data_IF_626481634633
#
_entry.id   IF_626481634633
#
_cell.length_a   1.000
_cell.length_b   1.000
_cell.length_c   1.000
_cell.angle_alpha   90.00
_cell.angle_beta   90.00
_cell.angle_gamma   90.00
#
_symmetry.space_group_name_H-M   'P 1'
#
loop_
_entity.id
_entity.type
_entity.pdbx_description
1 polymer ?
#
# COMPACT_ATOMS: atom_id res chain seq x y z
N UNK A 1 16.85 15.88 -12.57
CA UNK A 1 16.82 14.51 -13.34
C UNK A 1 15.39 14.43 -14.17
N UNK A 2 15.78 13.83 -15.12
CA UNK A 2 14.95 13.42 -16.36
C UNK A 2 14.02 12.40 -16.01
N UNK A 3 12.53 12.10 -16.29
CA UNK A 3 11.83 11.34 -16.23
C UNK A 3 11.92 10.36 -17.20
N UNK A 4 12.09 8.96 -17.72
CA UNK A 4 11.82 8.14 -18.64
C UNK A 4 11.24 6.87 -18.21
N UNK A 5 10.11 7.09 -18.78
CA UNK A 5 9.05 5.38 -18.50
C UNK A 5 9.35 4.22 -19.25
N UNK A 6 9.42 2.81 -18.67
CA UNK A 6 9.87 1.72 -19.35
C UNK A 6 8.26 1.33 -19.69
N UNK A 7 7.88 0.89 -21.35
CA UNK A 7 6.40 0.66 -21.54
C UNK A 7 5.89 -0.42 -20.66
N UNK A 8 6.66 -1.36 -20.44
CA UNK A 8 6.61 -2.44 -19.35
C UNK A 8 5.81 -1.80 -17.99
N UNK A 9 5.89 -0.82 -17.66
CA UNK A 9 5.55 -0.21 -16.43
C UNK A 9 3.75 0.36 -16.49
N UNK A 10 3.46 0.41 -17.71
CA UNK A 10 2.80 1.23 -17.64
C UNK A 10 1.22 0.46 -17.38
N UNK A 11 0.52 0.66 -16.29
CA UNK A 11 -0.71 0.12 -15.82
C UNK A 11 -1.72 0.83 -16.59
N UNK A 12 -2.05 2.23 -17.04
CA UNK A 12 -2.68 2.83 -17.91
C UNK A 12 -2.55 3.89 -18.57
N UNK A 13 -2.37 4.16 -19.63
CA UNK A 13 -2.17 5.61 -20.28
C UNK A 13 -3.80 5.62 -20.97
N UNK A 14 -3.63 7.35 -21.06
CA UNK A 14 -4.84 7.63 -21.54
C UNK A 14 -5.33 9.00 -22.06
N UNK A 15 -5.92 9.79 -22.66
CA UNK A 15 -6.27 11.44 -22.67
C UNK A 15 -6.85 11.92 -21.59
N UNK A 16 -6.23 13.10 -20.89
CA UNK A 16 -7.44 13.60 -20.06
C UNK A 16 -7.48 15.02 -20.41
N UNK A 17 -8.50 15.44 -20.09
CA UNK A 17 -8.33 17.41 -19.61
C UNK A 17 -7.43 17.92 -18.42
N UNK A 18 -6.31 18.52 -18.11
CA UNK A 18 -5.83 18.83 -17.30
C UNK A 18 -5.68 20.23 -16.82
N UNK A 19 -5.78 20.67 -15.85
CA UNK A 19 -5.78 22.33 -15.49
C UNK A 19 -4.25 22.18 -15.30
N UNK A 20 -4.01 23.53 -15.82
CA UNK A 20 -2.57 23.77 -15.78
C UNK A 20 -1.92 24.65 -14.38
N UNK A 21 -1.29 24.77 -13.61
CA UNK A 21 -0.29 25.39 -12.61
C UNK A 21 -1.05 26.71 -12.42
N UNK A 22 -0.62 27.56 -13.68
CA UNK A 22 -0.42 29.34 -12.97
C UNK A 22 -1.71 30.02 -13.87
N UNK A 23 -2.22 28.95 -14.93
CA UNK A 23 -2.96 30.06 -15.73
C UNK A 23 -4.62 29.33 -15.44
N UNK A 24 -4.55 28.05 -14.85
CA UNK A 24 -5.74 27.02 -14.23
C UNK A 24 -7.01 26.83 -15.60
N UNK A 25 -6.33 27.20 -16.99
CA UNK A 25 -6.91 26.82 -17.91
C UNK A 25 -7.06 24.85 -18.34
N UNK A 26 -7.86 24.58 -18.71
CA UNK A 26 -7.95 22.78 -18.90
C UNK A 26 -6.67 22.73 -20.38
N UNK A 27 -5.70 22.01 -19.89
CA UNK A 27 -5.12 21.48 -21.37
C UNK A 27 -5.46 19.82 -21.68
N UNK A 28 -5.33 19.50 -22.90
CA UNK A 28 -5.28 18.06 -23.38
C UNK A 28 -3.90 17.54 -22.91
N UNK A 29 -3.71 16.39 -22.24
CA UNK A 29 -2.66 16.01 -22.14
C UNK A 29 -2.59 14.95 -22.01
N UNK A 30 -1.67 13.56 -22.32
CA UNK A 30 -1.65 12.23 -22.52
C UNK A 30 -1.06 11.65 -21.16
N UNK A 31 -2.05 11.22 -19.93
CA UNK A 31 -1.51 11.00 -18.63
C UNK A 31 -1.06 9.57 -18.70
N UNK A 32 0.02 8.97 -18.51
CA UNK A 32 0.65 7.46 -18.14
C UNK A 32 0.56 7.58 -16.27
N UNK A 33 0.23 6.38 -16.07
CA UNK A 33 0.09 5.67 -14.47
C UNK A 33 1.11 4.55 -14.90
N UNK A 34 2.46 4.57 -13.96
CA UNK A 34 2.87 3.44 -13.48
C UNK A 34 2.80 2.78 -12.51
N UNK A 35 3.51 2.03 -12.25
CA UNK A 35 3.59 1.25 -10.34
C UNK A 35 3.93 2.70 -9.34
N UNK A 36 4.97 3.16 -9.91
CA UNK A 36 5.54 4.41 -9.21
C UNK A 36 5.05 6.21 -9.13
N UNK A 37 4.34 5.97 -10.26
CA UNK A 37 4.48 7.36 -10.95
C UNK A 37 3.29 7.99 -11.67
N UNK A 38 2.67 9.23 -11.56
CA UNK A 38 2.06 9.79 -12.28
C UNK A 38 2.71 10.98 -13.26
N UNK A 39 2.66 10.89 -14.68
CA UNK A 39 3.21 11.76 -15.43
C UNK A 39 2.13 11.83 -16.33
N UNK A 40 1.98 13.23 -16.67
CA UNK A 40 1.53 13.73 -18.23
C UNK A 40 2.76 14.19 -18.99
N UNK A 41 2.15 14.20 -20.29
CA UNK A 41 2.92 14.14 -21.49
C UNK A 41 2.15 15.45 -22.59
N UNK A 42 3.11 16.09 -23.32
CA UNK A 42 2.05 16.84 -24.78
C UNK A 42 1.68 16.16 -25.81
N UNK A 43 2.15 15.27 -25.63
CA UNK A 43 2.03 14.33 -27.10
C UNK A 43 1.68 12.63 -27.24
N UNK A 44 0.60 11.93 -27.54
CA UNK A 44 0.39 10.94 -27.43
C UNK A 44 1.86 9.54 -27.14
N UNK A 45 1.81 8.82 -26.58
CA UNK A 45 2.69 7.71 -26.28
C UNK A 45 3.93 8.26 -25.85
N UNK A 46 3.99 9.33 -25.93
CA UNK A 46 5.48 9.64 -25.10
C UNK A 46 5.51 8.98 -23.59
N UNK A 47 6.80 8.57 -23.36
CA UNK A 47 7.51 7.89 -22.28
C UNK A 47 8.32 8.59 -21.58
N UNK A 48 9.43 9.83 -22.15
CA UNK A 48 10.14 10.74 -22.00
C UNK A 48 9.87 11.65 -21.36
N UNK A 49 10.58 12.70 -21.00
CA UNK A 49 10.47 14.41 -20.86
C UNK A 49 8.80 14.33 -20.31
N UNK A 50 8.02 14.02 -19.18
CA UNK A 50 6.70 14.80 -18.92
C UNK A 50 6.53 15.93 -18.53
N UNK A 51 6.12 16.42 -18.88
CA UNK A 51 5.59 18.11 -18.59
C UNK A 51 5.37 18.24 -17.04
N UNK A 52 4.48 17.43 -16.02
CA UNK A 52 4.70 17.23 -15.10
C UNK A 52 4.93 15.58 -14.82
N UNK A 53 5.34 15.89 -13.27
CA UNK A 53 5.29 14.11 -13.25
C UNK A 53 5.54 14.14 -11.58
N UNK A 54 4.12 13.29 -10.64
CA UNK A 54 3.92 12.75 -9.31
C UNK A 54 4.15 11.70 -9.08
N UNK A 55 5.39 11.60 -7.92
CA UNK A 55 5.31 10.05 -7.43
C UNK A 55 4.54 9.36 -5.99
N UNK A 56 4.49 8.55 -6.63
CA UNK A 56 2.87 8.02 -5.85
C UNK A 56 2.54 8.33 -4.53
N UNK A 57 3.82 7.13 -3.77
CA UNK A 57 4.40 7.65 -2.48
C UNK A 57 3.94 8.95 -1.61
N UNK A 58 4.04 10.21 -2.57
CA UNK A 58 4.55 11.38 -2.13
C UNK A 58 2.45 11.72 -2.33
N UNK A 59 1.57 11.03 -2.98
CA UNK A 59 0.40 11.85 -3.05
C UNK A 59 -0.47 10.88 -1.83
N UNK A 60 -1.33 12.10 -1.29
CA UNK A 60 -2.24 11.55 -0.21
C UNK A 60 -3.67 11.24 -0.29
N UNK A 61 -4.14 11.54 -1.29
CA UNK A 61 -5.40 11.26 -1.88
C UNK A 61 -5.97 11.66 -3.43
N UNK A 62 -6.76 10.68 -4.20
CA UNK A 62 -7.16 10.48 -5.00
C UNK A 62 -8.99 10.55 -4.94
N UNK A 63 -9.34 11.34 -5.56
CA UNK A 63 -11.20 11.35 -5.48
C UNK A 63 -12.01 12.03 -5.94
N UNK A 64 -12.85 11.92 -6.40
CA UNK A 64 -13.91 12.63 -7.36
C UNK A 64 -13.95 14.33 -6.95
N UNK A 65 -14.05 14.98 -7.93
CA UNK A 65 -13.45 16.82 -8.33
C UNK A 65 -15.02 17.19 -8.66
N UNK A 66 -16.18 16.55 -9.19
CA UNK A 66 -16.98 17.38 -10.03
C UNK A 66 -17.86 18.16 -9.18
N UNK A 67 -18.12 18.65 -8.00
CA UNK A 67 -18.14 19.60 -7.30
C UNK A 67 -17.66 20.89 -7.13
N UNK A 68 -15.93 19.96 -6.54
CA UNK A 68 -15.06 21.33 -6.68
C UNK A 68 -14.52 21.88 -7.95
N UNK A 69 -14.96 21.69 -9.14
CA UNK A 69 -14.11 22.16 -10.43
C UNK A 69 -15.50 22.53 -11.44
N UNK A 70 -16.66 22.38 -10.81
CA UNK A 70 -17.67 22.49 -11.74
C UNK A 70 -18.16 21.89 -12.82
N UNK A 71 -16.72 20.19 -13.16
CA UNK A 71 -16.32 19.86 -13.96
C UNK A 71 -17.16 18.55 -14.24
N UNK A 72 -17.92 18.18 -15.22
CA UNK A 72 -18.15 16.49 -15.11
C UNK A 72 -17.27 15.53 -14.88
N UNK A 73 -17.18 14.54 -14.90
CA UNK A 73 -15.99 13.36 -14.66
C UNK A 73 -14.87 14.16 -14.37
N UNK A 74 -14.68 14.85 -13.74
CA UNK A 74 -13.21 15.50 -13.31
C UNK A 74 -13.21 14.75 -11.50
N UNK A 75 -11.52 14.78 -11.07
CA UNK A 75 -11.12 14.16 -9.88
C UNK A 75 -9.87 14.65 -9.79
N UNK A 76 -9.51 14.38 -8.56
CA UNK A 76 -8.05 15.09 -8.25
C UNK A 76 -7.40 14.52 -7.89
N UNK A 77 -5.87 14.36 -7.52
CA UNK A 77 -4.71 13.58 -7.14
C UNK A 77 -3.95 14.64 -6.11
N UNK A 78 -4.24 14.58 -5.06
CA UNK A 78 -3.58 15.52 -3.89
C UNK A 78 -1.74 14.85 -3.28
N UNK A 79 -0.68 15.75 -3.46
CA UNK A 79 -0.07 15.14 -3.46
C UNK A 79 0.91 16.59 -2.57
N UNK A 80 1.99 16.33 -1.79
CA UNK A 80 2.48 17.47 -0.76
C UNK A 80 2.94 18.53 -1.43
N UNK A 81 3.11 18.58 -2.54
CA UNK A 81 3.82 19.59 -3.28
C UNK A 81 3.06 20.33 -4.10
N UNK A 82 1.52 19.57 -4.72
CA UNK A 82 0.74 19.65 -6.23
C UNK A 82 -0.59 19.07 -6.10
N UNK A 83 -1.36 19.26 -6.61
CA UNK A 83 -2.86 18.91 -6.94
C UNK A 83 -2.87 19.28 -8.60
N UNK A 84 -3.50 17.48 -8.46
CA UNK A 84 -3.85 17.63 -10.42
C UNK A 84 -5.14 17.62 -10.41
N UNK A 85 -6.10 18.44 -11.09
CA UNK A 85 -7.42 18.37 -11.53
C UNK A 85 -7.43 18.01 -12.61
N UNK A 86 -8.36 16.65 -12.90
CA UNK A 86 -8.20 16.14 -14.29
C UNK A 86 -9.83 15.63 -14.56
N UNK A 87 -9.99 15.59 -16.04
CA UNK A 87 -11.48 15.94 -16.41
C UNK A 87 -11.00 14.43 -17.14
N UNK A 88 -11.88 13.32 -17.22
CA UNK A 88 -11.66 12.12 -17.67
C UNK A 88 -12.94 11.95 -19.16
N UNK A 89 -12.96 11.63 -20.33
CA UNK A 89 -13.90 11.44 -20.98
C UNK A 89 -15.05 10.85 -20.95
N UNK A 90 -14.60 9.96 -20.06
CA UNK A 90 -16.46 9.26 -19.45
C UNK A 90 -16.15 9.00 -17.85
N UNK A 91 -17.57 8.68 -17.83
CA UNK A 91 -17.39 8.18 -15.86
C UNK A 91 -17.09 6.85 -15.83
N UNK A 92 -16.72 6.22 -16.54
CA UNK A 92 -16.37 4.86 -16.41
C UNK A 92 -14.81 4.97 -16.17
N UNK A 93 -14.02 6.20 -17.11
CA UNK A 93 -13.11 6.66 -17.28
C UNK A 93 -12.36 7.07 -16.12
N UNK A 94 -13.39 8.15 -15.65
CA UNK A 94 -12.70 8.32 -14.75
C UNK A 94 -12.62 7.46 -13.49
N UNK A 95 -13.69 6.85 -13.11
CA UNK A 95 -13.28 5.90 -12.29
C UNK A 95 -12.19 4.96 -12.25
N UNK A 96 -12.13 4.60 -13.38
CA UNK A 96 -11.28 3.40 -13.69
C UNK A 96 -9.77 3.82 -13.12
N UNK A 97 -9.79 5.54 -13.31
CA UNK A 97 -8.63 6.17 -13.00
C UNK A 97 -8.15 5.83 -11.62
N UNK A 98 -9.41 6.56 -10.96
CA UNK A 98 -9.75 6.52 -9.27
C UNK A 98 -8.46 5.66 -8.89
N UNK A 99 -9.31 4.37 -9.27
CA UNK A 99 -9.31 3.02 -8.71
C UNK A 99 -7.81 2.71 -9.14
N UNK A 100 -6.95 3.03 -10.05
CA UNK A 100 -6.30 2.58 -10.56
C UNK A 100 -5.35 3.60 -9.84
N UNK A 101 -5.11 4.42 -9.75
CA UNK A 101 -4.42 5.48 -9.13
C UNK A 101 -4.06 4.70 -7.16
N UNK A 102 -5.38 4.53 -6.83
CA UNK A 102 -5.43 4.54 -5.64
C UNK A 102 -5.02 3.01 -5.21
N UNK A 103 -5.24 2.15 -5.99
CA UNK A 103 -4.11 0.91 -6.14
C UNK A 103 -2.55 0.97 -5.78
N UNK A 104 -2.28 1.93 -6.50
CA UNK A 104 -0.95 2.33 -6.63
C UNK A 104 -0.17 2.82 -5.58
N UNK A 105 -1.03 3.52 -5.06
CA UNK A 105 -0.63 4.47 -3.81
C UNK A 105 -0.75 3.61 -2.83
N UNK A 106 -0.98 2.56 -2.54
CA UNK A 106 -1.05 1.72 -1.67
C UNK A 106 0.45 0.99 -1.62
N UNK A 107 1.07 0.84 -0.45
CA UNK A 107 2.48 0.12 -0.36
C UNK A 107 1.66 -0.75 0.41
N UNK A 108 2.74 -1.92 -0.07
CA UNK A 108 2.56 -3.17 0.55
C UNK A 108 3.04 -3.10 2.32
N UNK A 109 2.48 -3.10 3.01
CA UNK A 109 3.63 -3.01 4.61
C UNK A 109 4.34 -4.53 4.30
N UNK A 110 5.36 -3.83 4.31
CA UNK A 110 6.90 -4.69 4.37
C UNK A 110 6.93 -5.29 5.79
N UNK A 111 6.54 -6.31 6.07
CA UNK A 111 6.81 -7.66 7.38
C UNK A 111 8.11 -7.22 6.83
N UNK A 112 8.89 -6.70 7.76
CA UNK A 112 10.60 -6.64 7.63
C UNK A 112 10.78 -8.13 8.39
N UNK A 113 11.03 -8.88 7.85
CA UNK A 113 11.29 -10.36 8.81
C UNK A 113 12.87 -9.66 9.30
N UNK A 114 13.06 -9.47 10.17
CA UNK A 114 14.45 -8.86 10.55
C UNK A 114 14.63 -10.16 11.42
N UNK A 115 15.17 -11.09 10.42
CA UNK A 115 16.27 -12.60 11.30
C UNK A 115 16.57 -11.88 12.03
N UNK A 116 16.81 -11.81 13.23
CA UNK A 116 18.01 -11.75 14.24
C UNK A 116 18.54 -13.17 14.27
N UNK A 117 19.75 -13.31 13.60
CA UNK A 117 20.23 -14.48 13.96
C UNK A 117 20.75 -14.52 15.41
N UNK A 118 20.16 -15.68 16.23
CA UNK A 118 19.98 -15.73 17.71
C UNK A 118 20.80 -16.83 17.79
N UNK A 119 22.33 -17.45 17.83
CA UNK A 119 23.04 -18.32 17.88
C UNK A 119 22.72 -18.94 19.32
N UNK A 120 22.04 -20.54 18.87
CA UNK A 120 21.94 -21.34 20.25
C UNK A 120 23.21 -21.27 21.21
N UNK A 121 22.93 -21.38 21.97
CA UNK A 121 23.56 -21.63 23.03
C UNK A 121 23.50 -21.21 24.50
N UNK A 122 23.12 -22.14 25.36
CA UNK A 122 22.77 -22.34 26.58
C UNK A 122 21.55 -21.84 27.36
N UNK A 123 20.90 -22.42 27.63
CA UNK A 123 20.56 -22.93 29.11
C UNK A 123 19.04 -23.81 28.97
N UNK A 124 19.27 -25.40 29.40
CA UNK A 124 17.85 -26.55 29.25
C UNK A 124 16.84 -25.39 30.17
N UNK A 125 15.87 -26.21 29.34
CA UNK A 125 14.55 -26.31 30.22
C UNK A 125 14.58 -27.27 31.32
N UNK A 126 14.33 -26.67 32.51
CA UNK A 126 12.86 -27.11 33.54
C UNK A 126 12.82 -26.46 34.35
N UNK A 127 11.57 -25.92 34.57
CA UNK A 127 10.95 -25.34 35.60
C UNK A 127 9.87 -25.48 35.53
N UNK A 128 9.21 -26.91 35.43
CA UNK A 128 7.69 -28.01 35.66
C UNK A 128 8.50 -28.77 36.98
N UNK A 129 8.22 -28.13 37.97
CA UNK A 129 7.24 -28.11 39.05
C UNK A 129 7.08 -29.38 39.49
N UNK A 130 6.52 -29.36 40.84
CA UNK A 130 6.55 -30.75 42.18
C UNK A 130 7.80 -31.13 42.64
N UNK A 131 7.86 -30.86 43.53
CA UNK A 131 8.27 -31.32 44.85
C UNK A 131 7.13 -32.12 45.44
N UNK A 132 7.54 -33.13 45.76
CA UNK A 132 7.06 -34.66 45.85
C UNK A 132 8.17 -34.83 46.68
N UNK A 133 8.39 -35.29 48.16
CA UNK A 133 7.63 -36.06 49.21
C UNK A 133 8.79 -36.61 49.79
N UNK A 134 8.76 -36.63 51.12
CA UNK A 134 10.43 -37.35 52.16
C UNK A 134 9.59 -38.75 51.86
N UNK A 135 11.18 -39.70 51.92
CA UNK A 135 11.44 -40.61 52.59
C UNK A 135 10.11 -41.84 52.65
N UNK A 136 10.79 -43.45 52.24
CA UNK A 136 10.89 -44.35 53.01
C UNK A 136 10.77 -45.71 52.21
N UNK A 137 11.72 -46.61 52.20
CA UNK A 137 11.82 -47.59 51.78
C UNK A 137 11.42 -48.38 53.36
N UNK A 138 10.18 -49.46 52.74
CA UNK A 138 10.53 -51.30 53.48
C UNK A 138 9.87 -50.79 55.06
N UNK A 139 7.86 -50.93 54.65
CA UNK A 139 7.69 -52.86 55.37
C UNK A 139 6.02 -52.75 55.14
N UNK A 140 5.69 -53.93 55.01
CA UNK A 140 4.32 -54.20 54.86
C UNK A 140 2.90 -54.06 54.43
N UNK A 141 2.99 -54.90 53.44
CA UNK A 141 1.10 -54.87 52.61
C UNK A 141 0.29 -55.67 54.28
N UNK A 142 -0.71 -55.14 54.53
CA UNK A 142 -1.85 -55.60 53.44
C UNK A 142 -3.12 -54.49 53.46
N UNK A 143 -4.71 -55.32 52.68
CA UNK A 143 -5.67 -55.01 52.84
C UNK A 143 -6.59 -53.61 52.99
N UNK A 144 -7.58 -53.92 51.70
CA UNK A 144 -9.00 -52.79 51.74
C UNK A 144 -9.55 -53.81 52.94
N UNK A 145 -10.75 -52.96 53.47
CA UNK A 145 -11.76 -52.53 52.65
C UNK A 145 -12.91 -51.27 53.00
N UNK A 146 -13.56 -50.32 52.03
CA UNK A 146 -14.92 -49.76 52.34
C UNK A 146 -15.14 -49.20 53.12
N UNK A 147 -15.75 -47.85 52.31
CA UNK A 147 -17.04 -47.89 53.34
C UNK A 147 -17.16 -45.94 53.56
N UNK A 148 -18.50 -45.22 52.92
CA UNK A 148 -19.33 -44.29 53.56
C UNK A 148 -19.27 -44.05 54.79
N UNK A 149 -19.39 -42.68 55.52
CA UNK A 149 -20.13 -41.12 55.01
C UNK A 149 -19.67 -40.18 54.98
#
# INVERSE_FOLDING_TARGET
RSVVLSPSDVVKAGYVMKQSKHLLQWKRRWLVLTKDMLCSFSTKGALAYPTEALLLRMCSSVKSADEETGQANSFKVDSSSRVFYLIAETPADKEAWIGQIGRQMIRPAVILNRESEVEEGMIRNTCDSYVVGSSLTRRDAPQFPNGFD
#
